data_IF_217861628817
#
_entry.id   IF_217861628817
#
_cell.length_a   1.000
_cell.length_b   1.000
_cell.length_c   1.000
_cell.angle_alpha   90.00
_cell.angle_beta   90.00
_cell.angle_gamma   90.00
#
_symmetry.space_group_name_H-M   'P 1'
#
loop_
_entity.id
_entity.type
_entity.pdbx_description
1 polymer ?
#
# COMPACT_ATOMS: atom_id res chain seq x y z
N UNK A 1 -16.05 12.36 -17.64
CA UNK A 1 -15.21 13.05 -19.12
C UNK A 1 -14.20 12.72 -19.96
N UNK A 2 -12.74 12.11 -19.27
CA UNK A 2 -11.87 11.22 -19.44
C UNK A 2 -11.77 9.84 -19.35
N UNK A 3 -12.69 9.29 -18.81
CA UNK A 3 -12.50 8.08 -18.35
C UNK A 3 -11.14 7.45 -18.06
N UNK A 4 -10.43 8.39 -16.61
CA UNK A 4 -9.58 8.10 -15.93
C UNK A 4 -10.00 7.97 -14.73
N UNK A 5 -8.61 7.09 -14.09
CA UNK A 5 -8.68 6.78 -12.37
C UNK A 5 -8.51 7.97 -11.76
N UNK A 6 -8.93 7.85 -10.20
CA UNK A 6 -8.50 8.93 -9.94
C UNK A 6 -7.82 8.25 -8.48
N UNK A 7 -6.29 8.67 -8.08
CA UNK A 7 -5.79 8.01 -6.89
C UNK A 7 -5.86 8.95 -6.12
N UNK A 8 -6.46 9.27 -4.57
CA UNK A 8 -5.71 9.82 -3.53
C UNK A 8 -6.08 9.18 -2.40
N UNK A 9 -4.88 9.98 -1.60
CA UNK A 9 -4.07 9.81 -0.13
C UNK A 9 -5.33 10.36 0.77
N UNK A 10 -6.51 9.21 1.34
CA UNK A 10 -7.45 9.44 1.73
C UNK A 10 -7.74 9.05 3.69
N UNK A 11 -7.37 9.90 4.61
CA UNK A 11 -7.69 9.03 5.85
C UNK A 11 -6.57 8.69 6.47
N UNK A 12 -5.52 8.75 5.62
CA UNK A 12 -3.79 8.22 6.10
C UNK A 12 -3.61 8.26 7.14
N UNK A 13 -4.10 9.50 7.89
CA UNK A 13 -3.13 10.22 9.25
C UNK A 13 -4.72 10.05 10.43
N UNK A 14 -5.10 10.48 11.84
CA UNK A 14 -5.63 11.06 12.56
C UNK A 14 -6.20 11.95 12.26
N UNK A 15 -5.02 13.53 12.00
CA UNK A 15 -5.08 14.59 11.89
C UNK A 15 -5.97 15.06 10.47
N UNK A 16 -6.24 14.56 9.33
CA UNK A 16 -7.09 14.19 8.36
C UNK A 16 -8.65 13.80 8.73
N UNK A 17 -8.27 12.84 10.04
CA UNK A 17 -10.01 12.19 10.12
C UNK A 17 -10.26 13.58 11.21
N UNK A 18 -9.50 14.25 12.23
CA UNK A 18 -9.86 14.86 13.27
C UNK A 18 -10.13 16.34 12.06
N UNK A 19 -9.31 17.04 11.40
CA UNK A 19 -9.48 17.96 10.69
C UNK A 19 -11.44 17.99 9.84
N UNK A 20 -11.54 16.56 9.61
CA UNK A 20 -13.20 16.38 8.59
C UNK A 20 -14.00 16.74 9.81
N UNK A 21 -13.89 16.16 11.23
CA UNK A 21 -14.51 16.04 11.97
C UNK A 21 -14.79 17.45 12.58
N UNK A 22 -13.78 18.27 12.72
CA UNK A 22 -13.86 19.72 12.80
C UNK A 22 -14.47 20.58 12.39
N UNK A 23 -14.38 20.21 10.80
CA UNK A 23 -14.79 21.68 9.84
C UNK A 23 -15.68 21.43 9.10
N UNK A 24 -16.29 20.08 8.77
CA UNK A 24 -17.58 19.43 7.95
C UNK A 24 -18.53 18.80 9.01
N UNK A 25 -18.24 18.04 10.45
CA UNK A 25 -18.71 17.14 11.56
C UNK A 25 -19.19 15.66 10.68
N UNK A 26 -17.84 15.22 9.83
CA UNK A 26 -17.89 14.49 9.07
C UNK A 26 -16.36 13.57 8.69
N UNK A 27 -16.26 12.60 8.30
CA UNK A 27 -14.87 12.11 8.02
C UNK A 27 -14.53 12.77 6.92
N UNK A 28 -13.49 12.99 6.14
CA UNK A 28 -13.03 13.36 5.09
C UNK A 28 -13.69 12.65 3.98
N UNK A 29 -14.07 11.03 4.03
CA UNK A 29 -14.33 10.22 3.07
C UNK A 29 -16.19 10.54 3.04
N UNK A 30 -16.83 10.72 4.38
CA UNK A 30 -18.26 10.81 4.34
C UNK A 30 -18.54 12.22 3.62
N UNK A 31 -17.77 13.54 3.85
CA UNK A 31 -17.67 14.40 3.07
C UNK A 31 -17.45 14.82 1.50
N UNK A 32 -16.16 13.55 0.88
CA UNK A 32 -15.81 13.16 -0.55
C UNK A 32 -17.52 12.64 -0.92
N UNK A 33 -18.06 11.64 -0.66
CA UNK A 33 -19.79 10.84 -0.60
C UNK A 33 -20.02 12.03 -0.82
N UNK A 34 -20.68 13.16 -0.22
CA UNK A 34 -21.21 13.99 -0.62
C UNK A 34 -21.24 14.41 -1.92
N UNK A 35 -20.12 14.66 -1.92
CA UNK A 35 -19.69 15.55 -3.46
C UNK A 35 -20.12 14.64 -4.28
N UNK A 36 -20.16 13.32 -4.36
CA UNK A 36 -20.74 12.69 -5.22
C UNK A 36 -19.16 12.13 -6.19
N UNK A 37 -17.95 12.24 -5.51
CA UNK A 37 -16.78 11.98 -5.60
C UNK A 37 -16.14 10.64 -5.76
N UNK A 38 -17.15 9.64 -4.86
CA UNK A 38 -16.53 8.35 -4.70
C UNK A 38 -17.04 7.49 -5.88
N UNK A 39 -16.55 6.49 -5.82
CA UNK A 39 -17.24 5.24 -7.07
C UNK A 39 -15.67 4.43 -7.22
N UNK A 40 -16.08 3.80 -8.52
CA UNK A 40 -15.26 2.51 -9.02
C UNK A 40 -13.77 2.94 -9.70
N UNK A 41 -14.32 4.00 -10.22
CA UNK A 41 -12.82 4.90 -10.81
C UNK A 41 -11.76 5.40 -9.40
N UNK A 42 -12.25 5.39 -8.12
CA UNK A 42 -11.38 5.89 -7.02
C UNK A 42 -10.96 4.79 -6.39
N UNK A 43 -9.27 5.07 -6.38
CA UNK A 43 -8.50 4.34 -5.25
C UNK A 43 -8.47 5.30 -4.08
N UNK A 44 -8.12 4.90 -2.60
CA UNK A 44 -8.56 5.35 -1.82
C UNK A 44 -7.08 5.15 -1.08
N UNK A 45 -6.07 5.43 -1.32
CA UNK A 45 -4.16 5.38 -0.39
C UNK A 45 -4.70 5.53 0.73
N UNK A 46 -3.57 4.29 1.64
CA UNK A 46 -3.95 4.00 3.34
C UNK A 46 -5.45 3.86 3.82
N UNK A 47 -6.23 4.45 3.71
CA UNK A 47 -7.36 4.48 4.52
C UNK A 47 -7.47 3.94 6.16
N UNK A 48 -6.29 4.60 6.93
CA UNK A 48 -6.11 4.03 7.92
C UNK A 48 -6.70 4.56 8.72
N UNK A 49 -7.71 5.22 8.66
CA UNK A 49 -8.87 5.86 10.01
C UNK A 49 -10.18 6.01 9.71
N UNK A 50 -10.47 4.95 8.57
CA UNK A 50 -11.91 4.88 7.92
C UNK A 50 -12.32 4.13 9.04
N UNK A 51 -13.47 4.83 9.48
CA UNK A 51 -14.99 4.13 10.28
C UNK A 51 -15.75 3.16 9.21
N UNK A 52 -16.66 2.72 10.15
CA UNK A 52 -17.63 1.31 9.89
C UNK A 52 -18.16 2.37 8.51
N UNK A 53 -19.03 3.00 8.74
CA UNK A 53 -19.39 4.11 7.91
C UNK A 53 -18.85 3.76 6.76
N UNK A 54 -17.74 4.40 6.63
CA UNK A 54 -16.67 5.14 5.88
C UNK A 54 -16.15 3.81 4.99
N UNK A 55 -16.33 2.58 5.65
CA UNK A 55 -15.99 1.03 5.09
C UNK A 55 -16.96 0.63 4.15
N UNK A 56 -18.69 0.79 4.56
CA UNK A 56 -19.59 0.40 4.24
C UNK A 56 -20.58 1.41 2.92
N UNK A 57 -19.55 2.96 2.98
CA UNK A 57 -19.91 3.65 1.51
C UNK A 57 -18.85 3.53 0.50
N UNK A 58 -17.58 2.80 0.90
CA UNK A 58 -16.87 1.89 -0.02
C UNK A 58 -16.68 1.09 -0.77
N UNK A 59 -17.92 0.57 0.26
CA UNK A 59 -18.56 -0.95 -0.50
C UNK A 59 -19.55 -0.21 -1.45
N UNK A 60 -20.45 0.07 -1.20
CA UNK A 60 -21.57 0.70 -1.84
C UNK A 60 -21.02 1.16 -3.21
N UNK A 61 -20.19 1.96 -2.80
CA UNK A 61 -19.81 2.91 -4.44
C UNK A 61 -18.70 2.12 -5.17
N UNK A 62 -18.07 0.46 -4.48
CA UNK A 62 -17.18 -0.23 -5.42
C UNK A 62 -15.94 0.50 -5.48
N UNK A 63 -15.44 1.77 -4.56
CA UNK A 63 -14.38 2.39 -4.27
C UNK A 63 -13.33 1.05 -3.87
N UNK A 64 -12.15 1.35 -4.33
CA UNK A 64 -11.04 0.42 -4.06
C UNK A 64 -9.86 1.25 -2.81
N UNK A 65 -9.16 0.30 -2.01
CA UNK A 65 -8.43 1.16 -1.01
C UNK A 65 -6.69 0.46 -1.56
N UNK A 66 -5.99 1.15 -1.85
CA UNK A 66 -4.18 0.82 -1.85
C UNK A 66 -3.50 0.90 -0.23
N UNK A 67 -3.54 -0.49 0.47
CA UNK A 67 -2.87 -0.35 1.69
C UNK A 67 -1.47 -0.16 1.68
N UNK A 68 -0.69 0.92 2.06
CA UNK A 68 0.71 1.01 2.29
C UNK A 68 1.13 1.11 3.67
N UNK A 69 1.53 -0.47 3.71
CA UNK A 69 1.58 -0.95 5.39
C UNK A 69 2.93 -0.44 5.78
N UNK A 70 3.83 -0.78 5.12
CA UNK A 70 5.17 -0.11 5.65
C UNK A 70 5.26 1.71 5.98
N UNK A 71 4.73 1.84 4.82
CA UNK A 71 4.47 3.96 5.11
C UNK A 71 3.80 3.83 6.04
N UNK A 72 2.74 3.18 6.48
CA UNK A 72 1.98 3.47 7.07
C UNK A 72 2.28 3.35 8.82
N UNK A 73 3.02 2.49 9.28
CA UNK A 73 4.38 2.25 10.17
C UNK A 73 5.30 3.13 10.14
N UNK A 74 6.02 3.26 8.96
CA UNK A 74 7.01 4.32 9.25
C UNK A 74 6.52 5.98 9.81
N UNK A 75 5.23 6.53 9.18
CA UNK A 75 5.16 7.74 9.48
C UNK A 75 3.99 7.58 10.38
N UNK A 76 4.12 6.55 11.54
CA UNK A 76 3.27 6.15 12.27
C UNK A 76 1.81 6.73 11.96
N UNK A 77 1.46 6.72 11.37
CA UNK A 77 0.25 7.17 10.73
C UNK A 77 -0.90 5.74 11.09
N UNK A 78 -0.72 4.68 11.44
CA UNK A 78 -1.21 3.32 12.06
C UNK A 78 -1.19 2.03 11.34
N UNK A 79 -2.50 1.31 11.62
CA UNK A 79 -3.24 0.23 10.73
C UNK A 79 -4.04 0.28 10.06
N UNK A 80 -4.36 0.40 9.11
CA UNK A 80 -6.08 -0.13 8.09
C UNK A 80 -6.49 -1.28 8.38
N UNK A 81 -7.61 -0.77 8.27
CA UNK A 81 -8.75 -2.06 8.67
C UNK A 81 -8.95 -2.91 8.29
N UNK A 82 -7.91 -3.84 7.40
CA UNK A 82 -7.94 -4.52 6.55
C UNK A 82 -8.64 -5.61 6.50
N UNK A 83 -9.16 -6.97 7.65
CA UNK A 83 -10.26 -7.61 7.99
C UNK A 83 -11.30 -6.85 7.29
N UNK A 84 -11.75 -5.51 8.16
CA UNK A 84 -12.93 -5.19 7.77
C UNK A 84 -13.65 -4.90 6.46
N UNK A 85 -12.10 -4.23 5.88
CA UNK A 85 -12.46 -3.74 4.12
C UNK A 85 -12.50 -5.19 3.83
N UNK A 86 -11.65 -6.33 4.00
CA UNK A 86 -11.77 -7.43 2.94
C UNK A 86 -13.47 -8.48 3.14
N UNK A 87 -13.61 -8.24 4.75
CA UNK A 87 -15.62 -8.33 4.54
C UNK A 87 -16.46 -7.90 4.20
N UNK A 88 -16.27 -6.60 3.46
CA UNK A 88 -16.91 -5.89 3.29
C UNK A 88 -17.27 -5.76 1.60
N UNK A 89 -16.24 -6.65 0.96
CA UNK A 89 -15.91 -7.07 -0.35
C UNK A 89 -15.06 -5.75 -0.96
N UNK A 90 -14.62 -5.26 -0.14
CA UNK A 90 -13.78 -3.87 -0.68
C UNK A 90 -12.11 -4.52 -1.67
N UNK A 91 -12.05 -4.22 -2.62
CA UNK A 91 -10.73 -4.58 -3.46
C UNK A 91 -9.38 -3.53 -2.68
N UNK A 92 -9.12 -4.57 -2.35
CA UNK A 92 -7.74 -3.99 -1.60
C UNK A 92 -6.53 -4.29 -2.45
N UNK A 93 -5.60 -3.39 -2.79
CA UNK A 93 -4.34 -3.35 -3.52
C UNK A 93 -3.26 -3.24 -2.25
N UNK A 94 -1.87 -3.26 -2.66
CA UNK A 94 -1.06 -3.34 -1.77
C UNK A 94 -0.28 -2.29 -2.58
N UNK A 95 0.61 -0.87 -2.06
CA UNK A 95 1.65 -0.49 -2.64
C UNK A 95 2.56 -0.15 -1.37
N UNK A 96 3.60 0.54 -2.17
CA UNK A 96 4.89 0.71 -1.44
C UNK A 96 5.23 1.68 -0.86
N UNK A 97 3.92 2.48 -1.28
CA UNK A 97 4.12 4.26 -1.40
C UNK A 97 5.58 4.54 -1.81
N UNK A 98 6.35 6.36 -1.66
CA UNK A 98 7.34 6.74 -1.85
C UNK A 98 8.57 5.92 -1.22
N UNK A 99 9.85 5.49 -2.16
CA UNK A 99 10.67 5.02 -1.81
C UNK A 99 11.93 5.51 -1.07
N UNK A 100 11.53 6.98 -0.70
CA UNK A 100 12.39 7.80 0.60
C UNK A 100 11.57 7.31 2.12
N UNK A 101 10.26 6.71 1.95
CA UNK A 101 9.95 6.07 3.03
C UNK A 101 10.26 4.73 3.39
N UNK A 102 10.53 3.29 2.44
CA UNK A 102 10.48 2.01 3.11
C UNK A 102 12.18 1.92 2.93
N UNK A 103 13.09 2.78 2.36
CA UNK A 103 14.42 2.50 1.98
C UNK A 103 14.30 1.25 1.23
N UNK A 104 13.66 0.41 0.43
CA UNK A 104 13.37 -0.45 -0.53
C UNK A 104 12.27 -0.22 -1.52
N UNK A 105 11.90 -0.94 -2.63
CA UNK A 105 10.72 -1.56 -3.00
C UNK A 105 10.73 -3.07 -3.35
N UNK A 106 10.40 -3.46 -2.90
CA UNK A 106 10.34 -4.62 -2.16
C UNK A 106 8.88 -5.32 -1.98
N UNK A 107 8.15 -5.99 -2.88
CA UNK A 107 6.93 -6.00 -3.17
C UNK A 107 6.40 -7.50 -2.46
N UNK A 108 7.57 -7.96 -1.91
CA UNK A 108 7.43 -9.71 -0.99
C UNK A 108 7.47 -9.25 0.07
N UNK A 109 8.45 -8.40 0.48
CA UNK A 109 8.80 -8.06 2.05
C UNK A 109 7.18 -7.12 2.26
N UNK A 110 6.85 -6.20 1.55
CA UNK A 110 5.09 -5.71 1.38
C UNK A 110 4.02 -6.89 1.66
N UNK A 111 4.15 -7.54 1.19
CA UNK A 111 3.31 -8.82 1.60
C UNK A 111 3.17 -9.77 2.76
N UNK A 112 4.38 -9.82 3.17
CA UNK A 112 4.54 -10.70 4.36
C UNK A 112 4.31 -9.70 5.29
N UNK A 113 4.64 -8.38 5.34
CA UNK A 113 4.11 -7.81 6.37
C UNK A 113 2.91 -7.27 6.48
N UNK A 114 1.90 -7.35 5.06
CA UNK A 114 0.47 -6.95 4.86
C UNK A 114 0.11 -8.59 5.89
N UNK A 115 0.38 -9.26 5.76
CA UNK A 115 0.13 -11.19 6.13
C UNK A 115 0.32 -11.08 7.39
N UNK A 116 1.15 -10.36 8.33
CA UNK A 116 1.50 -10.24 9.44
C UNK A 116 1.33 -9.32 10.25
N UNK A 117 0.85 -8.18 9.76
CA UNK A 117 0.28 -6.92 10.33
C UNK A 117 -0.93 -7.50 10.80
N UNK A 118 -1.73 -8.31 10.05
CA UNK A 118 -3.31 -8.44 10.51
C UNK A 118 -3.50 -9.80 10.84
N UNK A 119 -2.86 -9.97 11.91
CA UNK A 119 -3.06 -11.29 12.67
C UNK A 119 -3.28 -10.80 14.27
N UNK A 120 -4.18 -10.36 14.45
CA UNK A 120 -4.59 -10.05 15.98
C UNK A 120 -5.16 -11.34 16.80
N UNK A 121 -4.09 -11.70 17.67
CA UNK A 121 -4.54 -12.68 18.59
C UNK A 121 -5.97 -13.25 18.73
N UNK A 122 -6.20 -14.19 18.88
CA UNK A 122 -7.52 -14.59 19.31
C UNK A 122 -7.70 -16.02 17.96
N UNK A 123 -8.38 -16.96 18.35
CA UNK A 123 -9.02 -18.12 17.56
C UNK A 123 -9.42 -17.60 16.95
N UNK A 124 -10.49 -16.73 17.12
CA UNK A 124 -11.44 -16.56 15.91
C UNK A 124 -11.55 -15.22 15.06
N UNK A 125 -10.22 -14.61 15.57
CA UNK A 125 -9.33 -13.61 14.27
C UNK A 125 -9.21 -14.76 13.02
N UNK A 126 -9.55 -14.47 11.77
CA UNK A 126 -8.81 -14.88 10.64
C UNK A 126 -8.23 -14.09 10.02
N UNK A 127 -6.82 -13.99 9.89
CA UNK A 127 -5.84 -13.05 9.46
C UNK A 127 -6.28 -13.24 7.88
N UNK A 128 -6.10 -12.44 6.83
CA UNK A 128 -5.67 -12.42 5.54
C UNK A 128 -5.00 -13.66 4.99
N UNK A 129 -5.32 -14.32 4.38
CA UNK A 129 -4.61 -15.85 3.57
C UNK A 129 -3.61 -15.56 2.89
N UNK A 130 -2.36 -15.97 2.13
CA UNK A 130 -1.45 -15.97 1.49
C UNK A 130 -2.31 -15.95 -0.06
N UNK A 131 -3.49 -16.97 -0.19
CA UNK A 131 -4.13 -16.37 -1.71
C UNK A 131 -4.67 -14.96 -1.79
N UNK A 132 -5.08 -14.42 -0.46
CA UNK A 132 -6.01 -13.24 -0.84
C UNK A 132 -4.61 -12.00 -0.46
N UNK A 133 -4.18 -12.25 0.05
CA UNK A 133 -2.39 -11.04 -0.14
C UNK A 133 -1.93 -11.20 -1.34
N UNK A 134 -1.96 -12.40 -2.19
CA UNK A 134 -1.66 -12.42 -3.53
C UNK A 134 -2.35 -11.75 -4.59
N UNK A 135 -3.64 -12.04 -4.30
CA UNK A 135 -4.77 -11.37 -5.35
C UNK A 135 -5.06 -9.72 -4.97
N UNK A 136 -4.19 -9.02 -4.01
CA UNK A 136 -4.21 -7.59 -3.11
C UNK A 136 -2.78 -7.26 -4.05
N UNK A 137 -1.93 -8.04 -4.35
CA UNK A 137 -0.54 -7.37 -4.60
C UNK A 137 -1.09 -7.59 -6.50
N UNK A 138 -1.71 -8.61 -6.64
CA UNK A 138 -1.96 -8.61 -8.50
C UNK A 138 -3.48 -8.29 -9.08
N UNK A 139 -4.73 -8.77 -8.93
CA UNK A 139 -5.74 -8.59 -9.07
C UNK A 139 -6.62 -7.80 -8.76
N UNK A 140 -6.25 -7.03 -7.24
CA UNK A 140 -7.08 -6.17 -7.13
C UNK A 140 -5.80 -5.03 -7.19
N UNK A 141 -4.67 -5.22 -6.93
CA UNK A 141 -3.57 -4.02 -7.61
C UNK A 141 -4.07 -4.01 -9.04
N UNK A 142 -4.31 -4.58 -10.06
CA UNK A 142 -4.94 -4.32 -11.89
C UNK A 142 -6.17 -3.32 -11.67
N UNK A 143 -7.22 -3.33 -10.60
CA UNK A 143 -8.14 -2.54 -10.44
C UNK A 143 -8.25 -1.49 -9.83
N UNK A 144 -7.42 -0.92 -8.89
CA UNK A 144 -6.78 -0.19 -8.36
C UNK A 144 -6.42 0.92 -9.38
N UNK A 145 -5.45 0.04 -10.10
CA UNK A 145 -4.62 0.63 -11.22
C UNK A 145 -5.45 0.92 -12.26
N UNK A 146 -7.22 0.34 -12.87
CA UNK A 146 -7.91 0.32 -13.38
C UNK A 146 -7.62 -0.14 -14.78
N UNK A 147 -6.75 -1.01 -14.93
CA UNK A 147 -6.39 -2.23 -15.41
C UNK A 147 -6.86 -3.77 -15.49
N UNK A 148 -8.23 -3.85 -14.44
CA UNK A 148 -8.84 -5.04 -14.03
C UNK A 148 -9.04 -6.51 -15.05
N UNK A 149 -9.61 -5.28 -16.44
CA UNK A 149 -9.48 -6.32 -17.29
C UNK A 149 -8.95 -6.83 -18.05
N UNK A 150 -7.40 -6.25 -18.14
CA UNK A 150 -6.51 -6.27 -19.06
C UNK A 150 -5.05 -7.04 -18.37
N UNK A 151 -5.02 -6.85 -16.79
CA UNK A 151 -4.13 -7.27 -16.45
C UNK A 151 -4.38 -8.36 -15.00
N UNK A 152 -3.42 -8.92 -14.30
CA UNK A 152 -3.91 -9.30 -12.94
C UNK A 152 -4.05 -10.54 -12.65
N UNK A 153 -4.39 -11.38 -13.89
CA UNK A 153 -4.78 -12.75 -13.90
C UNK A 153 -3.94 -13.46 -15.44
N UNK A 154 -4.03 -14.56 -15.61
CA UNK A 154 -3.42 -15.38 -16.54
C UNK A 154 -3.97 -15.61 -17.38
N UNK A 155 -5.03 -15.17 -17.99
CA UNK A 155 -6.21 -15.61 -19.03
C UNK A 155 -5.95 -15.19 -19.92
N UNK A 156 -6.24 -15.82 -21.40
CA UNK A 156 -6.20 -15.89 -22.67
C UNK A 156 -6.89 -14.25 -22.85
N UNK A 157 -6.79 -13.32 -23.68
CA UNK A 157 -7.27 -11.92 -24.11
C UNK A 157 -6.59 -11.01 -23.05
N UNK A 158 -5.72 -11.38 -22.17
CA UNK A 158 -5.01 -10.36 -20.90
C UNK A 158 -4.10 -10.12 -21.55
N UNK A 159 -3.35 -9.47 -21.35
CA UNK A 159 -1.86 -9.18 -21.67
C UNK A 159 -1.25 -9.33 -20.87
N UNK A 160 0.12 -10.16 -21.43
CA UNK A 160 1.39 -11.05 -20.87
C UNK A 160 2.06 -9.76 -19.45
N UNK A 161 1.68 -9.69 -18.73
CA UNK A 161 2.51 -9.60 -17.43
C UNK A 161 2.77 -10.24 -16.88
N UNK A 162 4.12 -10.76 -16.35
CA UNK A 162 4.13 -12.04 -16.05
C UNK A 162 5.92 -11.92 -15.22
N UNK A 163 5.57 -12.50 -14.29
CA UNK A 163 6.79 -12.49 -13.42
C UNK A 163 7.21 -13.73 -13.10
N UNK A 164 8.56 -14.24 -13.42
CA UNK A 164 9.18 -15.80 -13.27
C UNK A 164 9.87 -15.72 -12.15
N UNK A 165 9.37 -16.56 -11.30
CA UNK A 165 10.46 -16.72 -10.04
C UNK A 165 11.27 -18.13 -9.82
N UNK A 166 12.15 -17.99 -9.43
CA UNK A 166 13.62 -19.10 -9.00
C UNK A 166 13.13 -19.34 -7.53
N UNK A 167 12.29 -20.27 -7.75
CA UNK A 167 11.82 -21.35 -6.70
C UNK A 167 13.29 -21.68 -5.94
N UNK A 168 14.35 -22.25 -5.99
CA UNK A 168 15.57 -22.47 -5.10
C UNK A 168 15.66 -21.96 -3.76
N UNK A 169 15.71 -20.43 -4.05
CA UNK A 169 15.86 -19.64 -2.13
C UNK A 169 14.82 -19.83 -1.50
N UNK A 170 13.35 -20.16 -2.22
CA UNK A 170 12.21 -20.22 -1.55
C UNK A 170 11.57 -21.88 -0.83
N UNK A 171 12.79 -22.89 -1.50
CA UNK A 171 12.55 -24.10 -1.19
C UNK A 171 13.45 -24.55 -0.14
N UNK A 172 14.78 -23.76 -0.44
CA UNK A 172 15.75 -24.57 0.08
C UNK A 172 15.64 -23.82 2.24
N UNK A 173 16.66 -24.71 2.96
CA UNK A 173 16.86 -26.19 2.51
C UNK A 173 15.58 -26.75 2.17
N UNK A 174 14.45 -26.77 3.06
CA UNK A 174 13.26 -27.58 2.80
C UNK A 174 12.38 -26.99 2.50
N UNK A 175 10.87 -26.94 2.02
CA UNK A 175 9.57 -26.72 1.69
C UNK A 175 9.29 -28.04 2.14
N UNK A 176 8.10 -28.33 3.49
CA UNK A 176 7.09 -29.36 3.00
C UNK A 176 5.91 -29.14 1.48
N UNK A 177 6.00 -30.64 1.09
CA UNK A 177 5.54 -30.78 -0.36
C UNK A 177 3.97 -30.11 0.07
N UNK A 178 3.21 -30.22 1.39
CA UNK A 178 2.02 -30.01 1.07
C UNK A 178 1.96 -28.10 1.29
N UNK A 179 2.77 -27.76 1.67
CA UNK A 179 2.92 -26.43 1.21
C UNK A 179 2.91 -25.87 0.55
N UNK A 180 1.75 -24.54 0.02
CA UNK A 180 1.10 -24.28 -1.37
C UNK A 180 2.16 -23.65 -1.56
N UNK A 181 2.58 -22.89 -3.06
CA UNK A 181 3.61 -22.50 -3.44
C UNK A 181 3.12 -20.87 -3.59
N UNK A 182 1.90 -20.62 -3.12
CA UNK A 182 1.52 -19.60 -2.96
C UNK A 182 1.85 -18.83 -1.68
N UNK A 183 1.69 -19.63 -0.40
CA UNK A 183 1.86 -19.81 0.83
C UNK A 183 3.29 -19.30 0.96
N UNK A 184 4.24 -20.24 0.36
CA UNK A 184 5.77 -20.15 0.59
C UNK A 184 6.18 -19.05 -0.50
N UNK A 185 6.02 -18.34 -1.72
CA UNK A 185 6.15 -17.65 -2.69
C UNK A 185 6.02 -15.75 -1.34
N UNK A 186 4.70 -15.72 -0.66
CA UNK A 186 4.20 -14.97 0.28
C UNK A 186 4.73 -14.66 1.18
N UNK A 187 5.50 -16.24 1.92
CA UNK A 187 5.87 -15.93 3.05
C UNK A 187 7.78 -15.82 2.96
N UNK A 188 8.30 -16.54 1.92
CA UNK A 188 9.71 -16.70 1.61
C UNK A 188 9.94 -15.73 0.45
N UNK A 189 9.57 -15.64 -0.31
CA UNK A 189 9.84 -14.80 -1.77
C UNK A 189 10.75 -13.68 -1.73
N UNK A 190 11.34 -13.39 -1.90
CA UNK A 190 12.07 -12.03 -1.91
C UNK A 190 12.39 -11.56 -3.22
N UNK A 191 12.86 -9.94 -3.59
CA UNK A 191 12.87 -9.78 -5.37
C UNK A 191 14.34 -10.29 -6.16
N UNK A 192 15.01 -10.89 -4.86
CA UNK A 192 16.79 -11.71 -6.15
C UNK A 192 15.78 -12.39 -5.89
N UNK A 193 14.79 -13.35 -5.74
CA UNK A 193 13.98 -14.40 -6.25
C UNK A 193 13.43 -14.39 -8.02
N UNK A 194 13.13 -13.18 -7.94
CA UNK A 194 12.69 -12.72 -9.65
C UNK A 194 14.02 -13.16 -10.45
N UNK A 195 13.80 -13.75 -11.44
CA UNK A 195 14.24 -14.34 -12.44
C UNK A 195 13.95 -13.64 -13.81
N UNK A 196 13.00 -13.31 -14.46
CA UNK A 196 12.92 -13.11 -15.81
C UNK A 196 11.48 -11.69 -15.71
N UNK A 197 11.56 -10.64 -15.90
CA UNK A 197 10.15 -10.17 -15.84
C UNK A 197 9.91 -9.82 -17.42
N UNK A 198 8.34 -9.80 -17.91
CA UNK A 198 7.50 -9.58 -18.88
C UNK A 198 6.46 -8.56 -18.37
N UNK A 199 6.36 -7.23 -19.86
CA UNK A 199 5.07 -6.81 -19.64
C UNK A 199 4.57 -6.51 -20.63
N UNK A 200 3.24 -6.82 -20.87
CA UNK A 200 2.43 -6.76 -22.43
C UNK A 200 3.14 -7.70 -23.54
N UNK A 201 3.93 -8.54 -23.13
CA UNK A 201 4.35 -9.75 -23.93
C UNK A 201 5.90 -9.58 -24.32
N UNK A 202 6.69 -8.29 -23.57
CA UNK A 202 8.04 -8.51 -23.93
C UNK A 202 8.97 -8.24 -22.83
N UNK A 203 9.90 -8.99 -22.58
CA UNK A 203 10.93 -9.34 -21.94
C UNK A 203 11.52 -8.41 -21.51
N UNK A 204 11.14 -7.31 -19.92
CA UNK A 204 12.38 -6.44 -19.52
C UNK A 204 13.32 -6.70 -18.64
N UNK A 205 13.19 -8.09 -18.43
CA UNK A 205 14.42 -8.37 -17.68
C UNK A 205 14.17 -9.45 -18.19
N UNK A 206 15.64 -10.21 -17.84
CA UNK A 206 15.93 -11.78 -18.21
C UNK A 206 17.17 -12.42 -17.63
N UNK A 207 17.14 -13.61 -17.16
CA UNK A 207 18.10 -13.94 -15.65
C UNK A 207 18.83 -12.84 -15.08
N UNK A 208 17.87 -12.50 -14.30
CA UNK A 208 17.89 -11.15 -13.61
C UNK A 208 18.66 -9.54 -13.92
N UNK A 209 18.88 -9.75 -15.43
CA UNK A 209 19.65 -8.91 -16.17
C UNK A 209 18.41 -7.83 -16.77
N UNK A 210 18.65 -6.49 -17.01
CA UNK A 210 17.44 -5.56 -17.37
C UNK A 210 17.72 -5.81 -18.94
N UNK A 211 17.12 -5.33 -19.88
CA UNK A 211 17.48 -5.73 -21.53
C UNK A 211 17.49 -3.90 -21.76
N UNK A 212 16.13 -3.32 -20.98
CA UNK A 212 16.68 -1.86 -21.72
C UNK A 212 17.15 -0.56 -20.99
N UNK A 213 18.02 -0.85 -19.42
CA UNK A 213 18.36 -0.15 -18.97
C UNK A 213 20.10 -0.96 -18.40
N UNK A 214 21.16 0.47 -19.15
CA UNK A 214 22.38 0.03 -17.98
C UNK A 214 22.05 0.33 -16.80
N UNK A 215 22.61 -0.52 -15.63
CA UNK A 215 22.37 -0.43 -14.09
C UNK A 215 23.83 1.01 -14.05
N UNK A 216 24.70 0.48 -14.44
CA UNK A 216 25.96 1.52 -14.43
C UNK A 216 25.64 2.23 -14.51
N UNK A 217 25.19 2.97 -15.69
CA UNK A 217 24.72 4.26 -16.55
C UNK A 217 23.92 5.00 -15.43
N UNK A 218 22.95 4.33 -15.16
CA UNK A 218 21.70 4.62 -14.54
C UNK A 218 22.12 4.77 -12.88
N UNK A 219 23.04 4.55 -12.05
CA UNK A 219 23.44 4.53 -10.88
C UNK A 219 24.47 5.54 -11.14
N UNK A 220 25.13 5.83 -12.31
CA UNK A 220 25.84 7.26 -12.25
C UNK A 220 25.07 8.67 -12.81
N UNK A 221 23.79 8.35 -13.61
CA UNK A 221 22.64 9.35 -13.26
C UNK A 221 22.64 10.00 -12.09
N UNK A 222 21.41 8.65 -11.14
CA UNK A 222 21.28 8.86 -9.80
C UNK A 222 22.20 9.61 -9.58
N UNK A 223 23.37 9.28 -9.15
CA UNK A 223 24.34 9.93 -8.17
C UNK A 223 24.69 11.44 -8.84
N UNK A 224 24.96 11.79 -10.24
CA UNK A 224 25.27 12.84 -10.42
C UNK A 224 24.13 14.01 -9.92
N UNK A 225 23.11 13.22 -10.39
CA UNK A 225 21.47 14.23 -9.52
C UNK A 225 21.01 14.02 -8.55
N UNK A 226 21.83 13.28 -7.87
CA UNK A 226 21.73 14.14 -5.83
C UNK A 226 22.90 14.81 -5.47
N UNK A 227 24.07 14.27 -5.97
CA UNK A 227 24.98 14.92 -5.42
C UNK A 227 25.17 16.87 -5.62
N UNK A 228 24.45 17.14 -6.59
CA UNK A 228 24.19 18.81 -6.94
C UNK A 228 23.76 19.40 -5.50
N UNK A 229 24.41 20.52 -4.97
CA UNK A 229 23.39 21.32 -3.81
C UNK A 229 22.07 21.90 -4.13
N UNK A 230 21.58 21.48 -2.85
CA UNK A 230 20.01 21.52 -2.49
C UNK A 230 19.83 22.78 -3.44
N UNK A 231 18.79 22.99 -4.28
CA UNK A 231 18.16 24.24 -4.71
C UNK A 231 17.14 25.18 -3.87
N UNK A 232 17.29 26.26 -4.13
CA UNK A 232 16.87 27.38 -3.17
C UNK A 232 15.45 26.83 -2.55
N UNK A 233 14.24 26.60 -3.30
CA UNK A 233 13.17 25.75 -3.27
C UNK A 233 13.40 24.85 -2.30
N UNK A 234 14.16 23.29 -2.71
CA UNK A 234 14.50 22.75 -1.14
C UNK A 234 14.59 22.88 -0.17
N UNK A 235 15.78 24.00 0.31
CA UNK A 235 16.09 24.22 0.84
C UNK A 235 14.87 25.35 1.86
N UNK A 236 13.69 26.46 1.17
CA UNK A 236 12.67 26.81 1.57
C UNK A 236 11.96 25.87 2.08
N UNK A 237 11.69 24.78 1.54
CA UNK A 237 10.72 23.58 2.16
C UNK A 237 10.70 23.19 3.10
N UNK A 238 12.12 23.11 3.24
CA UNK A 238 12.99 22.43 4.33
C UNK A 238 12.98 23.37 6.08
N UNK A 239 13.36 24.76 5.41
CA UNK A 239 12.47 26.06 5.98
C UNK A 239 11.37 26.00 6.45
N UNK A 240 10.72 25.93 5.88
CA UNK A 240 9.29 26.18 6.21
C UNK A 240 8.43 24.80 6.91
N UNK A 241 9.10 23.93 6.76
CA UNK A 241 8.64 22.47 7.65
C UNK A 241 8.92 22.88 8.49
N UNK A 242 10.33 23.30 9.31
CA UNK A 242 10.68 23.85 10.94
C UNK A 242 9.87 24.99 10.87
N UNK A 243 9.00 25.77 10.47
CA UNK A 243 8.54 26.71 11.05
C UNK A 243 7.23 26.52 11.29
N UNK A 244 6.85 25.68 10.36
CA UNK A 244 5.17 25.51 10.62
C UNK A 244 5.01 24.36 11.81
N UNK A 245 6.18 23.37 12.11
CA UNK A 245 6.01 22.62 12.79
C UNK A 245 5.58 23.06 14.54
N UNK A 246 6.03 23.49 15.20
CA UNK A 246 5.07 24.28 16.39
C UNK A 246 3.86 24.83 16.21
N UNK A 247 3.47 24.94 15.12
CA UNK A 247 2.03 25.51 15.22
C UNK A 247 1.13 24.76 15.18
N UNK A 248 1.32 23.57 13.76
CA UNK A 248 0.89 22.10 13.95
C UNK A 248 0.73 21.37 15.28
N UNK A 249 1.79 21.40 16.17
CA UNK A 249 1.93 21.05 17.18
C UNK A 249 0.82 21.45 18.30
N UNK A 250 0.81 22.86 18.23
CA UNK A 250 -0.18 23.24 19.22
C UNK A 250 -1.17 23.09 18.85
N UNK A 251 -1.95 23.07 17.28
CA UNK A 251 -3.42 22.83 16.73
C UNK A 251 -3.68 21.57 17.10
N UNK A 252 -3.08 20.98 17.32
CA UNK A 252 -3.45 19.41 17.36
C UNK A 252 -3.16 19.10 18.85
N UNK A 253 -2.23 20.11 19.89
CA UNK A 253 -2.68 19.44 20.97
C UNK A 253 -3.79 19.67 21.95
N UNK A 254 -4.17 18.29 22.65
CA UNK A 254 -5.31 17.63 23.50
C UNK A 254 -6.45 17.19 22.52
N UNK A 255 -5.96 17.19 21.16
CA UNK A 255 -6.63 16.05 20.47
C UNK A 255 -6.55 15.21 20.08
N UNK A 256 -5.39 14.60 20.31
CA UNK A 256 -5.53 13.45 20.51
C UNK A 256 -5.97 12.66 21.54
N UNK A 257 -6.62 11.32 21.23
CA UNK A 257 -7.33 10.08 22.69
C UNK A 257 -6.45 10.43 23.42
N UNK A 258 -7.09 10.90 24.85
CA UNK A 258 -6.26 10.37 25.91
C UNK A 258 -5.36 8.95 25.81
N UNK A 259 -4.58 8.39 26.53
CA UNK A 259 -4.03 7.24 26.24
C UNK A 259 -5.16 6.55 27.68
N UNK A 260 -5.48 5.23 27.26
CA UNK A 260 -6.01 4.48 28.30
C UNK A 260 -4.72 3.74 28.66
N UNK A 261 -4.49 3.07 29.73
CA UNK A 261 -3.15 1.38 29.72
C UNK A 261 -3.67 0.88 27.77
N UNK A 262 -2.64 0.70 27.39
CA UNK A 262 -1.56 0.33 27.51
C UNK A 262 0.16 0.70 27.10
N UNK A 263 0.95 -0.17 27.66
CA UNK A 263 2.36 0.62 27.14
C UNK A 263 2.42 -0.23 25.46
N UNK A 264 1.54 -0.65 24.90
CA UNK A 264 1.91 -0.86 23.41
C UNK A 264 0.60 -1.21 23.17
N UNK A 265 0.07 -0.31 21.97
CA UNK A 265 -1.22 -0.53 21.70
C UNK A 265 -1.38 -1.42 19.70
N UNK A 266 -1.28 -2.47 19.58
CA UNK A 266 -1.43 -3.50 18.62
C UNK A 266 -2.78 -4.18 19.37
N UNK A 267 -3.39 -4.21 20.81
CA UNK A 267 -3.90 -4.99 20.79
C UNK A 267 -4.82 -4.71 22.07
N UNK A 268 -5.39 -4.02 21.95
CA UNK A 268 -6.61 -3.38 23.09
C UNK A 268 -7.80 -2.76 22.59
N UNK A 269 -8.65 -3.16 22.50
CA UNK A 269 -10.47 -2.56 22.50
C UNK A 269 -10.79 -1.69 23.59
N UNK A 270 -10.74 -0.46 23.13
CA UNK A 270 -11.56 0.75 24.31
C UNK A 270 -11.76 1.42 23.41
#
# INVERSE_FOLDING_TARGET
KYSTGIHIHLQETVYQKLYGLAVWNKTPLQHLHDLGFLGPEVTCGHSVWATEEDIELMAATGTNVCHNASSNLRLQSGIAPLGRLLEAGIKVAIGSDEAGINDDKDLFQEMRMVLKLHRVPGVDNIPPTAYQVLEMATVNGAYASWFGDRIGTLEPGKRADMVLLDLRNIEEPYLDPEVSVVDAVVHRGRSIDVDTVMVDGEVVMRDKELTRINKDDLFKEIKESLDRPLSTQELERRELSRLVEPHLRRFYQGAMPQPGAPHTNYNARS
#
